data_IF_732325061155
#
_entry.id   IF_732325061155
#
_cell.length_a   1.000
_cell.length_b   1.000
_cell.length_c   1.000
_cell.angle_alpha   90.00
_cell.angle_beta   90.00
_cell.angle_gamma   90.00
#
_symmetry.space_group_name_H-M   'P 1'
#
loop_
_entity.id
_entity.type
_entity.pdbx_description
1 polymer ?
#
# COMPACT_ATOMS: atom_id res chain seq x y z
N UNK A 1 32.14 -51.17 39.16
CA UNK A 1 31.84 -51.24 37.81
C UNK A 1 31.00 -49.53 37.45
N UNK A 2 31.56 -48.76 37.05
CA UNK A 2 31.45 -47.18 37.17
C UNK A 2 29.89 -47.16 36.12
N UNK A 3 29.31 -46.40 36.96
CA UNK A 3 28.04 -45.99 36.08
C UNK A 3 28.44 -44.37 35.31
N UNK A 4 28.03 -44.61 34.11
CA UNK A 4 27.73 -43.20 33.31
C UNK A 4 26.83 -42.71 33.47
N UNK A 5 26.75 -41.54 33.84
CA UNK A 5 25.85 -40.29 33.61
C UNK A 5 26.11 -39.79 32.08
N UNK A 6 24.86 -40.01 31.56
CA UNK A 6 24.70 -39.52 30.05
C UNK A 6 23.64 -38.99 29.76
N UNK A 7 23.96 -37.44 29.49
CA UNK A 7 23.30 -36.35 29.20
C UNK A 7 21.52 -36.27 28.35
N UNK A 8 20.32 -36.12 29.24
CA UNK A 8 19.58 -35.76 28.71
C UNK A 8 19.15 -34.67 28.19
N UNK A 9 20.00 -34.08 27.10
CA UNK A 9 20.00 -32.85 26.42
C UNK A 9 19.34 -32.85 25.09
N UNK A 10 18.02 -32.50 25.14
CA UNK A 10 17.29 -33.31 24.03
C UNK A 10 15.62 -33.34 23.81
N UNK A 11 15.11 -32.20 24.46
CA UNK A 11 13.47 -32.04 24.22
C UNK A 11 13.17 -30.71 24.65
N UNK A 12 12.30 -29.95 24.31
CA UNK A 12 11.50 -28.66 24.17
C UNK A 12 12.85 -27.55 23.35
N UNK A 13 12.72 -27.31 21.81
CA UNK A 13 12.56 -26.47 20.95
C UNK A 13 11.95 -26.07 19.83
N UNK A 14 10.92 -26.08 19.84
CA UNK A 14 9.93 -25.78 19.19
C UNK A 14 8.51 -25.33 18.98
N UNK A 15 8.28 -24.43 20.64
CA UNK A 15 7.10 -23.32 20.62
C UNK A 15 7.59 -22.35 21.57
N UNK A 16 7.30 -21.11 20.03
CA UNK A 16 7.27 -19.94 20.75
C UNK A 16 7.96 -18.90 19.96
N UNK A 17 7.20 -19.01 18.58
CA UNK A 17 7.82 -17.92 17.62
C UNK A 17 6.84 -17.10 17.14
N UNK A 18 5.45 -17.01 18.23
CA UNK A 18 4.71 -16.69 17.62
C UNK A 18 3.58 -15.50 18.84
N UNK A 19 4.62 -14.96 19.88
CA UNK A 19 4.45 -14.56 21.03
C UNK A 19 5.13 -13.22 21.06
N UNK A 20 6.42 -12.56 20.21
CA UNK A 20 7.29 -11.91 20.23
C UNK A 20 6.28 -10.32 19.35
N UNK A 21 5.22 -10.18 18.66
CA UNK A 21 4.61 -9.40 17.62
C UNK A 21 3.74 -8.64 18.74
N UNK A 22 3.58 -8.42 19.84
CA UNK A 22 2.58 -7.54 20.70
C UNK A 22 3.30 -6.62 21.66
N UNK A 23 5.25 -6.68 21.30
CA UNK A 23 5.59 -5.76 22.47
C UNK A 23 6.13 -4.57 21.57
N UNK A 24 5.89 -4.43 19.88
CA UNK A 24 5.91 -3.57 19.13
C UNK A 24 5.08 -2.41 19.86
N UNK A 25 5.94 -0.95 20.44
CA UNK A 25 4.89 -0.04 20.88
C UNK A 25 3.66 0.49 19.83
N UNK A 26 2.85 0.63 20.11
CA UNK A 26 1.84 1.88 19.06
C UNK A 26 2.69 2.46 18.17
N UNK A 27 2.63 2.62 16.69
CA UNK A 27 3.68 3.52 16.14
C UNK A 27 3.38 4.70 16.45
N UNK A 28 4.01 5.62 17.10
CA UNK A 28 4.25 7.07 17.81
C UNK A 28 3.23 8.06 16.94
N UNK A 29 2.30 8.69 17.08
CA UNK A 29 1.80 9.05 16.82
C UNK A 29 2.19 10.12 15.51
N UNK A 30 2.24 9.94 14.61
CA UNK A 30 3.39 10.67 13.63
C UNK A 30 2.39 11.27 12.88
N UNK A 31 2.16 12.67 13.49
CA UNK A 31 1.77 14.10 12.70
C UNK A 31 1.90 14.50 11.37
N UNK A 32 1.86 13.60 10.54
CA UNK A 32 2.23 13.64 8.58
C UNK A 32 2.00 15.49 8.67
N UNK A 33 0.72 15.93 8.91
CA UNK A 33 1.23 17.66 8.78
C UNK A 33 2.25 18.30 8.98
N UNK A 34 3.07 17.49 9.93
CA UNK A 34 4.12 18.59 10.60
C UNK A 34 5.22 18.33 9.75
N UNK A 35 5.09 17.08 8.96
CA UNK A 35 6.01 16.45 7.91
C UNK A 35 5.52 17.15 6.54
N UNK A 36 4.56 17.59 6.07
CA UNK A 36 4.32 18.45 5.07
C UNK A 36 4.38 17.69 3.59
N UNK A 37 5.51 18.39 3.04
CA UNK A 37 5.44 18.30 1.67
C UNK A 37 6.77 17.32 1.14
N UNK A 38 7.53 17.70 2.54
CA UNK A 38 9.02 16.81 2.55
C UNK A 38 8.64 15.06 2.71
N UNK A 39 7.62 14.52 3.35
CA UNK A 39 7.47 13.10 2.75
C UNK A 39 7.37 12.11 1.60
N UNK A 40 8.07 11.84 0.96
CA UNK A 40 8.34 10.85 0.07
C UNK A 40 7.85 9.52 0.12
N UNK A 41 8.36 8.62 1.45
CA UNK A 41 7.92 7.47 2.02
C UNK A 41 7.39 7.90 2.72
N UNK A 42 5.76 6.58 3.20
CA UNK A 42 5.16 6.38 4.12
C UNK A 42 5.18 5.16 4.56
N UNK A 43 5.66 4.42 5.60
CA UNK A 43 5.68 2.70 6.21
C UNK A 43 3.93 2.49 5.94
N UNK A 44 3.60 1.51 5.35
CA UNK A 44 2.33 0.66 5.35
C UNK A 44 1.75 0.99 6.82
N UNK A 45 2.31 1.10 8.00
CA UNK A 45 1.75 0.68 9.27
C UNK A 45 0.53 2.64 9.03
N UNK A 46 1.41 3.24 8.28
CA UNK A 46 0.58 5.08 8.68
C UNK A 46 -0.29 5.11 7.60
N UNK A 47 -0.54 3.65 6.86
CA UNK A 47 -1.32 4.04 5.33
C UNK A 47 -2.54 3.79 6.03
N UNK A 48 -3.57 4.99 5.50
CA UNK A 48 -4.99 5.46 5.68
C UNK A 48 -5.78 5.69 4.24
N UNK A 49 -7.15 5.33 4.53
CA UNK A 49 -7.72 5.88 3.31
C UNK A 49 -7.73 6.82 2.41
N UNK A 50 -7.73 6.96 0.93
CA UNK A 50 -7.75 8.39 0.53
C UNK A 50 -6.19 8.65 0.17
N UNK A 51 -5.41 7.92 0.63
CA UNK A 51 -3.88 8.20 0.53
C UNK A 51 -3.78 7.70 -1.14
N UNK A 52 -3.19 8.71 -1.41
CA UNK A 52 -2.64 8.28 -3.37
C UNK A 52 -1.44 8.35 -3.03
N UNK A 53 -0.04 7.31 -3.75
CA UNK A 53 0.72 7.06 -3.92
C UNK A 53 1.17 6.77 -5.85
N UNK A 54 2.18 6.67 -6.36
CA UNK A 54 3.16 7.19 -7.72
C UNK A 54 3.51 5.63 -7.55
N UNK A 55 4.50 5.67 -8.80
CA UNK A 55 5.82 4.70 -8.74
C UNK A 55 5.47 2.84 -9.01
N UNK A 56 4.00 2.62 -9.03
CA UNK A 56 3.69 0.87 -8.74
C UNK A 56 3.77 0.44 -9.82
N UNK A 57 5.07 -0.85 -9.81
CA UNK A 57 5.67 -1.27 -10.70
C UNK A 57 4.16 -2.28 -11.19
N UNK A 58 4.20 -2.31 -13.04
CA UNK A 58 2.72 -3.35 -13.54
C UNK A 58 3.66 -4.48 -13.59
N UNK A 59 4.68 -5.31 -13.16
CA UNK A 59 5.12 -6.33 -13.53
C UNK A 59 4.30 -7.06 -11.89
N UNK A 60 4.70 -6.03 -11.15
CA UNK A 60 4.60 -6.61 -9.56
C UNK A 60 3.17 -6.23 -9.22
N UNK A 61 2.34 -5.39 -9.99
CA UNK A 61 0.97 -5.63 -9.63
C UNK A 61 0.38 -6.71 -10.63
N UNK A 62 0.95 -7.41 -11.77
CA UNK A 62 0.43 -8.32 -11.93
C UNK A 62 0.55 -9.56 -11.25
N UNK A 63 2.03 -9.62 -11.03
CA UNK A 63 1.83 -10.96 -10.01
C UNK A 63 0.78 -11.13 -8.90
N UNK A 64 0.87 -9.90 -8.41
CA UNK A 64 -0.19 -9.66 -7.02
C UNK A 64 -1.47 -10.07 -7.59
N UNK A 65 -1.99 -9.40 -8.78
CA UNK A 65 -3.31 -9.35 -8.78
C UNK A 65 -3.95 -10.52 -9.58
N UNK A 66 -2.75 -11.56 -9.48
CA UNK A 66 -3.05 -13.13 -10.59
C UNK A 66 -2.99 -12.90 -11.69
N UNK A 67 -2.98 -12.43 -12.80
CA UNK A 67 -2.54 -11.76 -13.52
C UNK A 67 -4.18 -10.83 -14.53
N UNK A 68 -4.92 -10.61 -13.19
CA UNK A 68 -5.82 -9.42 -13.82
C UNK A 68 -5.64 -8.28 -13.98
N UNK A 69 -4.72 -7.84 -13.72
CA UNK A 69 -3.97 -6.33 -13.99
C UNK A 69 -3.78 -6.67 -15.46
N UNK A 70 -4.27 -5.77 -16.65
CA UNK A 70 -3.62 -5.37 -17.56
C UNK A 70 -2.41 -4.57 -17.50
N UNK A 71 -1.34 -5.36 -17.30
CA UNK A 71 0.07 -4.94 -17.30
C UNK A 71 0.45 -4.49 -19.28
N UNK A 72 -0.01 -3.21 -19.29
CA UNK A 72 0.15 -2.81 -20.54
C UNK A 72 1.12 -3.48 -21.39
N UNK A 73 1.40 -4.40 -22.24
CA UNK A 73 2.50 -5.14 -23.06
C UNK A 73 3.58 -3.80 -23.31
N UNK A 74 3.77 -2.91 -23.22
CA UNK A 74 4.64 -1.56 -23.71
C UNK A 74 6.00 -2.11 -23.14
N UNK A 75 7.00 -2.59 -23.69
CA UNK A 75 8.31 -2.52 -23.25
C UNK A 75 8.97 -2.03 -22.28
N UNK A 76 8.60 -0.83 -22.14
CA UNK A 76 9.06 0.44 -21.14
C UNK A 76 8.17 -0.09 -19.41
N UNK A 77 9.15 -0.15 -18.36
CA UNK A 77 8.30 -0.40 -17.17
C UNK A 77 7.15 0.99 -17.02
N UNK A 78 5.99 0.37 -17.19
CA UNK A 78 4.87 1.45 -16.74
C UNK A 78 5.05 0.94 -15.40
N UNK A 79 4.69 2.43 -14.71
CA UNK A 79 4.16 2.87 -13.12
C UNK A 79 3.17 3.10 -13.56
N UNK A 80 1.90 2.23 -12.76
CA UNK A 80 0.51 3.07 -11.97
C UNK A 80 0.99 3.58 -10.99
N UNK A 81 -0.22 4.88 -10.98
CA UNK A 81 -0.85 5.24 -9.22
C UNK A 81 -1.61 4.30 -8.70
N UNK A 82 -1.37 4.22 -7.25
CA UNK A 82 -2.30 3.34 -6.44
C UNK A 82 -2.65 4.51 -5.33
N UNK A 83 -4.54 3.78 -5.12
CA UNK A 83 -5.25 4.54 -4.37
C UNK A 83 -5.44 3.69 -3.33
N UNK A 84 -5.53 3.78 -2.28
CA UNK A 84 -5.71 3.00 -1.05
C UNK A 84 -7.61 3.44 -0.31
N UNK A 85 -7.97 2.08 -0.62
CA UNK A 85 -9.65 2.05 -0.95
C UNK A 85 -10.25 1.95 0.63
N UNK A 86 -9.38 0.59 1.49
CA UNK A 86 -9.41 0.50 2.75
C UNK A 86 -8.40 0.10 3.77
N UNK A 87 -7.79 0.34 4.76
CA UNK A 87 -7.47 -0.56 5.41
C UNK A 87 -7.79 -1.67 5.97
N UNK A 88 -7.09 -2.77 5.97
CA UNK A 88 -7.41 -4.34 6.37
C UNK A 88 -6.86 -4.54 7.55
N UNK A 89 -7.57 -4.38 8.85
CA UNK A 89 -6.83 -5.08 10.12
C UNK A 89 -5.90 -6.03 10.13
N UNK A 90 -4.58 -6.16 10.41
CA UNK A 90 -3.60 -7.30 10.56
C UNK A 90 -3.47 -7.88 8.97
N UNK A 91 -3.78 -7.51 8.24
CA UNK A 91 -3.53 -7.93 6.49
C UNK A 91 -3.20 -6.43 5.55
N UNK A 92 -3.65 -5.68 5.68
CA UNK A 92 -2.59 -4.86 4.88
C UNK A 92 -3.91 -4.08 4.69
N UNK A 93 -3.37 -2.96 3.35
CA UNK A 93 -4.20 -2.44 2.38
C UNK A 93 -5.09 -2.66 0.83
N UNK A 94 -6.58 -2.65 0.69
CA UNK A 94 -7.26 -2.54 -0.06
C UNK A 94 -6.41 -1.72 -0.76
N UNK A 95 -5.89 -1.57 -2.10
CA UNK A 95 -6.09 -0.80 -3.20
C UNK A 95 -6.42 -0.98 -4.83
N UNK A 96 -6.55 0.06 -5.19
CA UNK A 96 -6.39 -0.08 -6.99
C UNK A 96 -5.47 0.48 -7.36
N UNK A 97 -4.96 0.65 -8.74
CA UNK A 97 -4.32 1.42 -10.02
C UNK A 97 -5.27 2.23 -9.97
N UNK A 98 -4.98 3.52 -10.33
CA UNK A 98 -5.06 4.57 -11.36
C UNK A 98 -5.09 4.46 -12.74
N UNK A 99 -6.02 5.56 -13.45
CA UNK A 99 -5.57 5.03 -15.12
C UNK A 99 -5.67 6.91 -15.35
N UNK A 100 -5.22 6.97 -16.21
CA UNK A 100 -5.18 8.61 -16.85
C UNK A 100 -6.37 8.60 -18.11
N UNK A 101 -7.12 7.12 -18.45
CA UNK A 101 -8.18 7.45 -19.22
C UNK A 101 -9.53 6.37 -18.44
N UNK A 102 -10.64 6.50 -18.94
CA UNK A 102 -11.87 5.93 -18.19
C UNK A 102 -11.86 4.83 -18.88
N UNK A 103 -12.10 3.58 -18.13
CA UNK A 103 -12.06 2.47 -18.95
C UNK A 103 -12.84 1.72 -18.03
N UNK A 104 -14.37 2.59 -18.00
CA UNK A 104 -15.27 1.98 -17.21
C UNK A 104 -15.18 2.59 -15.67
N UNK A 105 -14.58 3.28 -15.64
CA UNK A 105 -14.38 3.64 -13.78
C UNK A 105 -15.41 3.87 -13.41
N UNK A 106 -15.74 3.89 -11.73
CA UNK A 106 -16.86 4.41 -11.65
C UNK A 106 -16.93 5.95 -10.71
N UNK A 107 -15.83 5.92 -10.46
CA UNK A 107 -15.21 7.59 -9.80
C UNK A 107 -13.88 7.22 -10.52
N UNK A 108 -13.32 8.77 -10.05
CA UNK A 108 -12.02 9.07 -10.29
C UNK A 108 -11.74 10.24 -9.57
N UNK A 109 -10.60 10.75 -9.56
CA UNK A 109 -9.91 12.17 -8.81
C UNK A 109 -9.94 13.05 -9.74
N UNK A 110 -10.26 14.39 -9.33
CA UNK A 110 -10.59 15.71 -10.09
C UNK A 110 -8.62 16.19 -10.19
N UNK A 111 -8.33 15.93 -11.61
CA UNK A 111 -6.61 16.62 -11.79
C UNK A 111 -6.94 18.39 -11.19
N UNK A 112 -5.97 18.46 -11.16
CA UNK A 112 -5.77 20.37 -10.23
C UNK A 112 -6.03 19.65 -8.75
N UNK A 113 -7.07 18.82 -8.31
CA UNK A 113 -7.09 18.96 -6.74
C UNK A 113 -5.78 18.93 -6.07
N UNK A 114 -5.98 19.67 -4.72
CA UNK A 114 -4.50 19.72 -3.68
C UNK A 114 -4.86 18.52 -2.72
N UNK A 115 -3.51 17.91 -2.50
CA UNK A 115 -3.67 16.51 -2.18
C UNK A 115 -3.70 17.65 -0.44
N UNK A 116 -4.13 16.58 0.31
CA UNK A 116 -4.09 17.01 2.01
C UNK A 116 -2.66 16.33 2.35
N UNK A 117 -1.80 17.26 3.66
CA UNK A 117 -0.52 16.56 4.01
C UNK A 117 0.44 17.17 2.88
N UNK A 118 0.48 16.67 1.86
CA UNK A 118 1.93 17.35 1.22
C UNK A 118 1.43 19.01 0.43
N UNK A 119 0.56 18.76 -0.12
CA UNK A 119 -0.13 19.89 -0.63
C UNK A 119 0.24 20.07 -2.37
N UNK A 120 0.62 18.99 -2.65
CA UNK A 120 0.94 18.27 -3.87
C UNK A 120 -0.53 18.55 -5.00
N UNK A 121 -0.45 18.61 -5.89
CA UNK A 121 -1.98 18.50 -7.00
C UNK A 121 -1.33 17.43 -7.74
N UNK A 122 -2.82 16.83 -8.01
CA UNK A 122 -3.28 15.88 -8.78
C UNK A 122 -2.85 16.76 -10.51
N UNK A 123 -2.04 16.10 -11.03
CA UNK A 123 -1.53 16.37 -12.77
C UNK A 123 -2.59 16.38 -13.89
N UNK A 124 -3.37 15.56 -13.98
CA UNK A 124 -4.61 15.59 -14.35
C UNK A 124 -5.28 14.24 -13.73
N UNK A 125 -6.95 14.06 -14.52
CA UNK A 125 -7.70 13.05 -14.15
C UNK A 125 -7.11 10.98 -13.68
N UNK A 126 -7.53 10.97 -12.36
CA UNK A 126 -6.78 9.46 -12.26
C UNK A 126 -8.60 9.06 -12.03
N UNK A 127 -9.07 8.19 -12.68
CA UNK A 127 -10.16 7.51 -12.50
C UNK A 127 -9.27 5.86 -11.93
N UNK A 128 -9.92 5.70 -11.13
CA UNK A 128 -10.01 4.66 -10.07
C UNK A 128 -10.42 3.48 -10.75
N UNK A 129 -9.40 2.66 -10.90
CA UNK A 129 -9.80 1.22 -11.66
C UNK A 129 -10.30 0.09 -10.58
N UNK A 130 -11.08 0.15 -10.10
CA UNK A 130 -11.52 -0.74 -8.79
C UNK A 130 -11.75 -1.97 -9.25
N UNK A 131 -11.95 -2.52 -10.12
CA UNK A 131 -12.32 -3.88 -10.95
C UNK A 131 -10.95 -4.53 -10.54
N UNK A 132 -9.90 -3.95 -10.64
CA UNK A 132 -8.49 -4.28 -10.44
C UNK A 132 -8.67 -4.18 -8.86
N UNK A 133 -8.84 -3.28 -8.01
CA UNK A 133 -8.84 -4.11 -6.44
C UNK A 133 -7.94 -4.96 -6.11
N UNK A 134 -6.93 -4.92 -5.23
CA UNK A 134 -6.17 -6.36 -4.70
C UNK A 134 -5.96 -5.58 -3.48
N UNK A 135 -4.97 -6.59 -1.94
CA UNK A 135 -4.89 -6.49 -1.14
C UNK A 135 -3.30 -5.94 -1.07
N UNK A 136 -2.99 -5.54 -0.71
CA UNK A 136 -1.44 -4.92 -0.47
C UNK A 136 -0.97 -5.35 1.03
N UNK A 137 -0.01 -6.38 1.17
CA UNK A 137 0.07 -6.52 2.90
C UNK A 137 1.47 -5.57 2.90
N UNK A 138 1.46 -5.57 4.99
CA UNK A 138 2.40 -4.39 5.18
C UNK A 138 3.66 -4.56 4.98
N UNK A 139 4.37 -5.28 3.93
CA UNK A 139 5.97 -5.50 3.64
C UNK A 139 6.40 -4.30 2.71
N UNK A 140 7.43 -3.89 3.92
CA UNK A 140 8.22 -2.44 3.38
C UNK A 140 8.75 -2.82 1.79
N UNK A 141 8.92 -4.00 1.37
CA UNK A 141 10.28 -4.37 0.02
C UNK A 141 9.23 -3.89 -1.09
N UNK A 142 7.94 -3.71 -0.42
CA UNK A 142 7.06 -3.36 -1.54
C UNK A 142 6.64 -2.33 -1.57
N UNK A 143 6.58 -1.32 -0.72
CA UNK A 143 6.30 0.03 0.02
C UNK A 143 7.45 0.66 -0.75
N UNK A 144 8.95 0.08 -0.97
CA UNK A 144 9.59 1.29 -0.66
C UNK A 144 10.16 1.41 -1.63
N UNK A 145 9.15 1.24 -2.99
CA UNK A 145 9.13 2.18 -4.56
C UNK A 145 8.32 2.96 -4.45
N UNK A 146 7.47 3.33 -3.63
CA UNK A 146 5.97 3.55 -3.53
C UNK A 146 6.08 5.13 -3.47
N UNK A 147 6.00 6.68 -3.85
CA UNK A 147 6.60 7.84 -3.04
C UNK A 147 4.69 7.96 -2.79
N UNK A 148 4.61 8.55 -1.50
CA UNK A 148 3.68 9.60 -1.06
C UNK A 148 2.87 10.17 -2.29
N UNK A 149 2.13 10.91 -2.53
CA UNK A 149 2.03 11.94 -3.28
C UNK A 149 0.98 12.77 -1.91
N UNK A 150 0.27 12.23 -1.40
CA UNK A 150 -0.76 12.84 -0.23
C UNK A 150 -1.95 11.99 0.18
N UNK A 151 -2.68 12.50 0.62
CA UNK A 151 -4.56 12.60 1.53
C UNK A 151 -5.23 13.23 0.32
N UNK A 152 -6.37 12.28 -0.31
CA UNK A 152 -6.77 12.93 -0.98
C UNK A 152 -8.38 13.60 -0.58
N UNK A 153 -8.70 14.69 -0.36
CA UNK A 153 -10.02 15.02 -0.28
C UNK A 153 -11.01 14.59 -0.80
N UNK A 154 -12.44 14.77 0.19
CA UNK A 154 -13.46 13.91 -0.34
C UNK A 154 -13.76 14.36 -1.19
N UNK A 155 -14.12 15.81 -1.48
CA UNK A 155 -14.26 16.74 -2.70
C UNK A 155 -14.09 16.76 -3.85
N UNK A 156 -12.83 16.35 -4.23
CA UNK A 156 -12.05 16.00 -5.06
C UNK A 156 -12.03 14.18 -5.63
N UNK A 157 -13.11 13.43 -4.96
CA UNK A 157 -13.61 12.30 -5.68
C UNK A 157 -14.90 12.21 -6.05
N UNK A 158 -14.54 11.90 -7.70
CA UNK A 158 -16.47 12.49 -8.37
C UNK A 158 -16.77 10.84 -8.96
N UNK A 159 -17.75 10.99 -9.09
CA UNK A 159 -18.36 9.84 -9.47
C UNK A 159 -18.76 9.86 -11.27
N UNK A 160 -18.30 9.40 -11.98
CA UNK A 160 -18.66 8.87 -13.09
C UNK A 160 -20.05 8.78 -13.49
N UNK A 161 -20.74 9.97 -14.26
CA UNK A 161 -22.21 9.57 -14.42
C UNK A 161 -22.17 8.43 -15.64
N UNK A 162 -23.37 7.52 -15.69
CA UNK A 162 -23.53 6.27 -16.12
C UNK A 162 -24.30 7.41 -17.37
#
# INVERSE_FOLDING_TARGET
>A
MSAKAGDAQGRARCLSIWEEEDLRPPPRDVDLERLGSSIRKLPPSLWSPRMFFHGASDTRLRDFSGEVFPATFRGRRTTHPLFVLQSLPKLGHKVCPCSSKNWGASRYLRGGCRLEITGKHLDRDAYLVEDCAFNLPRDERFVSRLTFMGLVPEDCVETCKE
#
